data_IF_053459853823
#
_entry.id   IF_053459853823
#
_cell.length_a   1.000
_cell.length_b   1.000
_cell.length_c   1.000
_cell.angle_alpha   90.00
_cell.angle_beta   90.00
_cell.angle_gamma   90.00
#
_symmetry.space_group_name_H-M   'P 1'
#
loop_
_entity.id
_entity.type
_entity.pdbx_description
1 polymer ?
#
# COMPACT_ATOMS: atom_id res chain seq x y z
N UNK A 1 7.93 -20.42 -23.21
CA UNK A 1 7.63 -19.17 -23.42
C UNK A 1 6.09 -19.35 -24.38
N UNK A 2 5.31 -18.35 -23.86
CA UNK A 2 3.72 -18.86 -24.50
C UNK A 2 3.86 -17.39 -25.38
N UNK A 3 4.88 -16.85 -25.88
CA UNK A 3 4.52 -16.26 -27.69
C UNK A 3 3.77 -14.57 -27.52
N UNK A 4 3.88 -14.17 -26.27
CA UNK A 4 3.29 -12.90 -25.82
C UNK A 4 4.59 -11.64 -25.64
N UNK A 5 3.97 -10.15 -26.04
CA UNK A 5 5.26 -9.28 -26.57
C UNK A 5 4.64 -8.67 -24.80
N UNK A 6 5.63 -7.77 -24.35
CA UNK A 6 4.98 -6.99 -23.21
C UNK A 6 5.35 -5.80 -23.59
N UNK A 7 4.14 -4.84 -23.37
CA UNK A 7 4.50 -3.53 -23.32
C UNK A 7 3.94 -3.03 -21.61
N UNK A 8 5.21 -2.38 -21.43
CA UNK A 8 4.88 -1.70 -20.06
C UNK A 8 4.65 -0.34 -19.46
N UNK A 9 3.94 0.19 -18.78
CA UNK A 9 4.19 1.62 -18.95
C UNK A 9 4.36 2.13 -16.94
N UNK A 10 4.57 3.12 -16.67
CA UNK A 10 5.08 3.74 -15.56
C UNK A 10 4.68 4.74 -14.84
N UNK A 11 3.48 4.62 -14.11
CA UNK A 11 2.36 5.73 -13.80
C UNK A 11 2.96 6.59 -12.17
N UNK A 12 4.03 6.03 -12.01
CA UNK A 12 4.26 6.62 -10.86
C UNK A 12 3.12 7.11 -9.42
N UNK A 13 1.98 6.02 -9.79
CA UNK A 13 1.29 5.95 -8.74
C UNK A 13 0.41 7.65 -8.92
N UNK A 14 0.41 8.12 -9.59
CA UNK A 14 -0.77 9.26 -11.02
C UNK A 14 -1.92 8.33 -11.94
N UNK A 15 -3.19 8.18 -11.10
CA UNK A 15 -4.31 7.90 -11.47
C UNK A 15 -4.25 8.25 -13.09
N UNK A 16 -4.11 9.34 -13.51
CA UNK A 16 -4.27 10.36 -14.56
C UNK A 16 -3.40 9.99 -15.50
N UNK A 17 -2.75 9.39 -15.16
CA UNK A 17 -1.05 8.60 -15.81
C UNK A 17 -1.17 7.44 -16.44
N UNK A 18 -1.41 6.64 -15.15
CA UNK A 18 -2.31 5.42 -15.66
C UNK A 18 -3.43 5.30 -16.55
N UNK A 19 -4.39 6.14 -16.57
CA UNK A 19 -5.35 5.96 -17.81
C UNK A 19 -5.12 6.22 -19.07
N UNK A 20 -4.09 7.26 -19.22
CA UNK A 20 -3.43 7.90 -20.56
C UNK A 20 -2.38 6.85 -20.94
N UNK A 21 -1.53 5.89 -20.37
CA UNK A 21 -0.57 4.93 -20.39
C UNK A 21 -1.96 3.87 -21.08
N UNK A 22 -2.74 3.78 -20.14
CA UNK A 22 -3.39 2.29 -20.82
C UNK A 22 -4.57 2.62 -22.07
N UNK A 23 -4.88 3.90 -22.26
CA UNK A 23 -5.88 4.30 -23.60
C UNK A 23 -4.79 4.32 -24.83
N UNK A 24 -3.35 4.43 -24.68
CA UNK A 24 -2.90 3.82 -25.54
C UNK A 24 -2.05 2.95 -25.62
N UNK A 25 -1.94 2.12 -24.54
CA UNK A 25 -1.91 0.38 -24.93
C UNK A 25 -2.95 -0.46 -25.46
N UNK A 26 -4.29 -0.19 -25.43
CA UNK A 26 -5.22 -0.41 -26.40
C UNK A 26 -5.87 0.15 -27.31
N UNK A 27 -4.87 0.43 -28.11
CA UNK A 27 -4.32 1.17 -29.32
C UNK A 27 -4.37 0.01 -30.33
N UNK A 28 -3.41 -0.71 -29.33
CA UNK A 28 -2.02 -2.11 -29.86
C UNK A 28 -3.28 -3.40 -29.84
N UNK A 29 -5.09 -3.40 -29.01
CA UNK A 29 -5.57 -4.60 -29.08
C UNK A 29 -4.35 -5.76 -27.96
N UNK A 30 -4.41 -5.60 -27.07
CA UNK A 30 -3.27 -6.39 -26.22
C UNK A 30 -4.06 -7.69 -25.66
N UNK A 31 -3.60 -8.56 -25.75
CA UNK A 31 -4.15 -9.93 -25.88
C UNK A 31 -4.63 -9.96 -23.85
N UNK A 32 -4.11 -9.28 -23.14
CA UNK A 32 -4.52 -9.21 -21.27
C UNK A 32 -4.15 -7.80 -21.14
N UNK A 33 -4.11 -7.36 -20.12
CA UNK A 33 -4.10 -5.55 -19.42
C UNK A 33 -3.53 -6.64 -17.88
N UNK A 34 -2.58 -5.66 -17.15
CA UNK A 34 -2.46 -5.78 -16.14
C UNK A 34 -2.33 -4.93 -15.28
N UNK A 35 -2.64 -4.58 -14.40
CA UNK A 35 -3.08 -2.97 -13.60
C UNK A 35 -2.26 -3.46 -12.14
N UNK A 36 -1.60 -2.78 -11.27
CA UNK A 36 -0.98 -2.41 -10.60
C UNK A 36 -2.12 -2.11 -9.21
N UNK A 37 -2.51 -2.18 -7.87
CA UNK A 37 -3.24 -1.77 -7.49
C UNK A 37 -4.25 -2.16 -7.76
N UNK A 38 -5.27 -1.05 -6.92
CA UNK A 38 -7.08 -1.68 -6.99
C UNK A 38 -7.46 -0.06 -7.00
N UNK A 39 -7.25 1.01 -7.29
CA UNK A 39 -7.39 2.78 -6.98
C UNK A 39 -7.39 2.82 -9.00
N UNK A 40 -8.64 3.12 -9.59
CA UNK A 40 -8.27 3.57 -10.65
C UNK A 40 -9.25 4.35 -11.14
N UNK A 41 -9.12 4.97 -12.35
CA UNK A 41 -10.31 6.37 -12.66
C UNK A 41 -11.43 5.62 -12.74
N UNK A 42 -12.45 6.45 -13.09
CA UNK A 42 -14.05 5.48 -13.48
C UNK A 42 -13.97 5.64 -15.09
N UNK A 43 -12.79 6.57 -15.59
CA UNK A 43 -12.64 6.81 -17.32
C UNK A 43 -11.53 5.22 -17.41
N UNK A 44 -10.75 4.80 -16.29
CA UNK A 44 -10.16 4.00 -16.68
C UNK A 44 -11.14 2.58 -16.86
N UNK A 45 -12.14 2.34 -15.90
CA UNK A 45 -13.01 0.80 -16.06
C UNK A 45 -13.68 1.26 -17.12
N UNK A 46 -14.22 2.66 -17.69
CA UNK A 46 -14.64 2.51 -18.95
C UNK A 46 -14.07 1.90 -19.97
N UNK A 47 -12.83 2.57 -20.28
CA UNK A 47 -11.76 1.86 -21.16
C UNK A 47 -11.68 0.38 -21.14
N UNK A 48 -11.67 -0.32 -20.30
CA UNK A 48 -11.34 -1.85 -20.00
C UNK A 48 -12.88 -2.20 -20.53
N UNK A 49 -13.48 -1.92 -19.77
CA UNK A 49 -14.96 -2.62 -20.22
C UNK A 49 -15.22 -2.62 -21.63
N UNK A 50 -14.71 -1.11 -22.61
CA UNK A 50 -15.43 -1.30 -23.38
C UNK A 50 -14.21 -2.02 -24.85
N UNK A 51 -13.37 -2.01 -24.26
CA UNK A 51 -12.49 -2.77 -25.30
C UNK A 51 -12.09 -4.45 -25.29
N UNK A 52 -13.24 -5.19 -24.02
CA UNK A 52 -13.41 -6.06 -23.88
C UNK A 52 -12.48 -7.33 -24.25
N UNK A 53 -11.06 -6.89 -23.14
CA UNK A 53 -9.47 -6.77 -22.82
C UNK A 53 -9.51 -7.88 -21.65
N UNK A 54 -9.12 -8.96 -21.46
CA UNK A 54 -8.77 -9.25 -19.51
C UNK A 54 -7.99 -8.85 -19.06
N UNK A 55 -8.35 -8.20 -17.83
CA UNK A 55 -8.32 -7.61 -16.83
C UNK A 55 -7.57 -7.73 -15.79
N UNK A 56 -6.66 -7.92 -15.30
CA UNK A 56 -5.89 -9.52 -13.78
C UNK A 56 -5.20 -7.55 -13.15
N UNK A 57 -5.99 -7.21 -11.62
CA UNK A 57 -4.78 -6.76 -10.72
C UNK A 57 -4.09 -6.74 -10.07
N UNK A 58 -3.21 -6.37 -9.61
CA UNK A 58 -2.20 -7.21 -8.93
C UNK A 58 -1.55 -5.97 -7.88
N UNK A 59 -0.90 -6.87 -6.66
CA UNK A 59 -0.29 -6.41 -5.71
C UNK A 59 -1.50 -6.39 -4.41
N UNK A 60 -2.18 -5.69 -4.32
CA UNK A 60 -3.33 -5.33 -3.44
C UNK A 60 -4.85 -6.23 -3.67
N UNK A 61 -5.24 -7.10 -2.35
CA UNK A 61 -6.49 -7.47 -2.19
C UNK A 61 -7.40 -6.56 -1.97
N UNK A 62 -8.59 -6.36 -3.16
CA UNK A 62 -9.88 -5.63 -3.27
C UNK A 62 -11.30 -6.31 -2.77
N UNK A 63 -11.57 -6.14 -1.84
CA UNK A 63 -13.18 -6.91 -1.94
C UNK A 63 -13.91 -5.82 -2.94
N UNK A 64 -13.79 -4.89 -3.10
CA UNK A 64 -14.06 -4.12 -4.29
C UNK A 64 -13.89 -4.08 -6.08
N UNK A 65 -12.90 -5.58 -6.28
CA UNK A 65 -12.33 -5.84 -7.53
C UNK A 65 -13.06 -6.04 -8.66
N UNK A 66 -13.23 -5.16 -9.60
CA UNK A 66 -14.06 -5.13 -10.62
C UNK A 66 -13.73 -6.29 -11.92
N UNK A 67 -12.38 -6.90 -11.41
CA UNK A 67 -11.33 -7.67 -12.17
C UNK A 67 -10.86 -9.23 -11.87
N UNK A 68 -10.14 -9.81 -12.69
CA UNK A 68 -9.13 -10.70 -11.36
C UNK A 68 -8.59 -9.83 -10.94
N UNK A 69 -8.58 -10.44 -9.57
CA UNK A 69 -7.71 -9.68 -8.37
C UNK A 69 -6.83 -10.63 -7.56
N UNK A 70 -5.32 -9.98 -7.54
CA UNK A 70 -4.26 -11.14 -7.09
C UNK A 70 -3.39 -10.58 -5.88
N UNK A 71 -3.46 -10.33 -4.90
CA UNK A 71 -2.46 -9.47 -4.07
C UNK A 71 -2.37 -9.97 -3.01
N UNK A 72 -2.09 -8.63 -1.73
CA UNK A 72 -2.02 -8.91 -0.29
C UNK A 72 -2.94 -8.08 0.21
N UNK A 73 -3.98 -8.82 1.48
CA UNK A 73 -4.35 -7.87 2.27
C UNK A 73 -3.45 -6.83 3.07
N UNK A 74 -3.09 -5.69 2.56
CA UNK A 74 -2.52 -5.18 3.37
C UNK A 74 -2.64 -4.61 5.36
N UNK A 75 -4.38 -4.76 5.30
CA UNK A 75 -4.57 -4.90 6.80
C UNK A 75 -3.85 -5.80 7.26
N UNK A 76 -4.40 -7.08 7.21
CA UNK A 76 -3.81 -7.81 7.65
C UNK A 76 -1.77 -8.27 7.53
N UNK A 77 -1.53 -7.26 7.14
CA UNK A 77 0.00 -7.25 6.88
C UNK A 77 0.25 -6.27 7.98
N UNK A 78 -0.52 -5.19 8.02
CA UNK A 78 0.07 -4.12 9.49
C UNK A 78 -0.69 -5.07 10.64
N UNK A 79 -1.53 -5.64 10.29
CA UNK A 79 -2.29 -6.61 11.69
C UNK A 79 -1.34 -7.28 12.24
N UNK A 80 -0.96 -8.29 11.26
CA UNK A 80 0.08 -9.65 11.92
C UNK A 80 1.81 -9.02 12.18
N UNK A 81 2.43 -7.79 11.57
CA UNK A 81 3.36 -7.74 11.68
C UNK A 81 3.55 -6.72 13.44
N UNK A 82 2.30 -6.14 13.59
CA UNK A 82 2.13 -6.10 14.92
C UNK A 82 1.63 -6.73 16.13
N UNK A 83 1.06 -7.60 15.80
CA UNK A 83 0.43 -9.06 16.34
C UNK A 83 1.87 -9.49 17.35
N UNK A 84 2.57 -9.55 15.67
CA UNK A 84 3.89 -11.18 16.31
C UNK A 84 5.07 -10.10 17.25
N UNK A 85 4.80 -8.65 17.17
CA UNK A 85 5.59 -7.40 18.37
C UNK A 85 4.90 -7.66 19.46
N UNK A 86 3.67 -7.39 19.64
CA UNK A 86 2.95 -7.97 21.09
C UNK A 86 3.46 -9.04 21.91
N UNK A 87 3.16 -10.08 20.76
CA UNK A 87 3.47 -11.64 20.92
C UNK A 87 5.05 -11.48 21.74
N UNK A 88 5.78 -10.68 21.21
CA UNK A 88 7.01 -10.91 21.94
C UNK A 88 7.18 -10.18 23.06
N UNK A 89 6.20 -9.49 23.39
CA UNK A 89 6.22 -8.86 24.53
C UNK A 89 6.33 -7.29 24.48
N UNK A 90 6.16 -6.11 23.04
CA UNK A 90 6.48 -5.02 23.22
C UNK A 90 5.16 -4.63 22.98
N UNK A 91 4.94 -3.53 24.06
CA UNK A 91 3.23 -2.86 24.40
C UNK A 91 3.06 -1.23 23.91
N UNK A 92 4.68 -1.04 23.91
CA UNK A 92 4.70 0.15 23.42
C UNK A 92 5.59 1.18 21.73
N UNK A 93 4.26 0.05 20.80
CA UNK A 93 4.46 -0.26 19.34
C UNK A 93 3.99 1.06 18.50
N UNK A 94 5.18 1.88 17.98
CA UNK A 94 4.78 3.04 16.55
C UNK A 94 4.63 2.17 15.54
N UNK A 95 3.90 3.42 14.93
CA UNK A 95 3.64 3.29 13.52
C UNK A 95 4.51 4.36 12.78
N UNK A 96 5.62 4.29 11.69
CA UNK A 96 5.56 5.11 10.58
C UNK A 96 5.16 5.24 9.32
N UNK A 97 4.78 6.08 8.63
CA UNK A 97 3.99 5.48 7.19
C UNK A 97 4.54 6.86 6.21
N UNK A 98 4.41 6.50 4.94
CA UNK A 98 4.87 7.41 3.95
C UNK A 98 3.38 7.02 2.94
N UNK A 99 3.42 8.35 1.65
CA UNK A 99 2.04 8.00 0.94
C UNK A 99 0.92 8.49 1.63
N UNK A 100 0.50 9.43 2.29
CA UNK A 100 -0.94 9.38 2.76
C UNK A 100 -1.84 9.14 2.08
N UNK A 101 -2.22 9.12 1.06
CA UNK A 101 -3.54 9.47 0.19
C UNK A 101 -3.41 8.12 -0.33
N UNK A 102 -2.43 7.06 -0.62
CA UNK A 102 -2.87 5.69 -1.01
C UNK A 102 -3.67 4.82 -0.26
N UNK A 103 -4.36 4.08 -0.95
CA UNK A 103 -5.74 3.43 0.33
C UNK A 103 -4.78 1.98 1.25
N UNK A 104 -4.01 1.52 0.68
CA UNK A 104 -2.77 0.80 1.28
C UNK A 104 -1.74 1.10 2.30
N UNK A 105 -1.36 2.69 2.52
CA UNK A 105 -1.08 2.97 3.79
C UNK A 105 -2.36 3.27 4.88
N UNK A 106 -3.14 3.28 4.45
CA UNK A 106 -4.44 3.46 5.06
C UNK A 106 -5.03 2.10 6.58
N UNK A 107 -4.98 0.85 4.73
CA UNK A 107 -5.17 -0.31 5.56
C UNK A 107 -3.73 -0.99 5.96
N UNK A 108 -3.11 -0.88 5.94
CA UNK A 108 -1.75 -1.00 7.05
C UNK A 108 -1.47 -0.43 8.21
N UNK A 109 -2.41 0.61 8.39
CA UNK A 109 -2.10 1.76 9.54
C UNK A 109 -3.72 1.30 10.57
N UNK A 110 -4.89 0.85 10.14
CA UNK A 110 -5.87 0.37 10.54
C UNK A 110 -5.93 -0.93 11.26
N UNK A 111 -4.97 -1.85 9.90
CA UNK A 111 -4.33 -3.26 10.60
C UNK A 111 -3.53 -3.26 11.81
N UNK A 112 -2.50 -2.12 12.44
CA UNK A 112 -1.64 -1.84 13.28
C UNK A 112 -2.97 -1.58 14.40
N UNK A 113 -3.69 -0.23 14.18
CA UNK A 113 -4.53 -0.04 15.10
C UNK A 113 -5.31 -1.20 15.74
N UNK A 114 -5.98 -2.23 14.86
CA UNK A 114 -6.78 -3.01 15.33
C UNK A 114 -5.70 -4.19 15.98
N UNK A 115 -4.59 -4.35 16.03
CA UNK A 115 -3.60 -5.16 17.04
C UNK A 115 -3.68 -4.65 18.23
N UNK A 116 -3.77 -3.20 17.81
CA UNK A 116 -3.19 -2.74 19.15
C UNK A 116 -4.37 -2.46 20.04
N UNK A 117 -5.54 -2.55 19.79
CA UNK A 117 -6.83 -2.26 20.58
C UNK A 117 -7.43 -3.70 20.86
N UNK A 118 -7.48 -4.84 20.00
CA UNK A 118 -7.25 -6.14 20.16
C UNK A 118 -6.57 -6.74 21.49
N UNK A 119 -5.35 -6.28 21.45
CA UNK A 119 -4.38 -6.70 22.87
C UNK A 119 -4.63 -5.75 23.75
N UNK A 120 -5.89 -4.57 24.32
CA UNK A 120 -6.29 -3.70 25.07
C UNK A 120 -4.89 -2.55 25.04
N UNK A 121 -4.12 -2.37 24.12
CA UNK A 121 -2.74 -1.27 23.79
C UNK A 121 -3.20 0.45 23.08
N UNK A 122 -2.69 0.84 23.35
CA UNK A 122 -3.31 2.62 22.95
C UNK A 122 -2.46 2.42 21.68
N UNK A 123 -3.42 2.57 20.48
CA UNK A 123 -2.78 3.06 18.80
C UNK A 123 -2.16 4.45 19.19
N UNK A 124 -2.07 5.08 19.92
CA UNK A 124 -1.53 6.88 19.82
C UNK A 124 -0.13 7.14 18.96
N UNK A 125 0.67 5.91 18.92
CA UNK A 125 2.09 5.90 18.45
C UNK A 125 2.08 6.47 17.42
N UNK A 126 1.44 6.92 16.06
CA UNK A 126 1.88 7.18 14.38
C UNK A 126 2.66 8.34 14.21
N UNK A 127 2.71 8.13 13.30
CA UNK A 127 3.32 9.14 12.25
C UNK A 127 3.18 8.75 10.45
N UNK A 128 2.07 9.66 10.24
CA UNK A 128 1.86 9.48 8.12
C UNK A 128 2.00 11.29 7.73
N UNK A 129 2.86 11.01 6.47
CA UNK A 129 2.90 11.92 5.37
C UNK A 129 2.90 11.18 3.95
N UNK A 130 2.36 12.38 3.48
CA UNK A 130 2.31 12.23 1.73
C UNK A 130 3.35 12.27 1.35
N UNK A 131 3.88 12.36 1.98
CA UNK A 131 5.43 12.58 0.94
C UNK A 131 5.96 10.98 0.49
N UNK A 132 6.82 10.84 -0.55
CA UNK A 132 7.72 9.82 -0.79
C UNK A 132 8.29 9.25 0.89
N UNK A 133 8.23 7.29 0.56
CA UNK A 133 9.54 6.99 1.51
C UNK A 133 10.61 7.33 1.46
N UNK A 134 11.49 7.58 2.41
CA UNK A 134 12.97 7.77 2.82
C UNK A 134 13.72 7.70 4.05
N UNK A 135 14.73 7.31 4.47
CA UNK A 135 14.95 6.81 5.30
C UNK A 135 15.56 8.16 6.31
N UNK A 136 15.21 9.27 5.61
CA UNK A 136 15.09 10.84 6.92
C UNK A 136 14.03 10.66 6.97
N UNK A 137 12.75 10.62 6.31
CA UNK A 137 11.44 10.60 7.35
C UNK A 137 11.59 9.49 7.87
N UNK A 138 11.77 8.22 8.35
CA UNK A 138 11.77 7.36 9.23
C UNK A 138 13.07 7.36 10.67
N UNK A 139 14.13 8.05 10.31
CA UNK A 139 14.86 8.77 11.26
C UNK A 139 14.56 9.96 11.97
N UNK A 140 13.54 10.50 11.08
CA UNK A 140 13.07 11.77 11.62
C UNK A 140 12.01 11.28 12.69
N UNK A 141 10.95 10.90 12.01
CA UNK A 141 9.84 10.00 12.17
C UNK A 141 9.90 9.97 13.83
N UNK A 142 10.64 8.63 14.22
CA UNK A 142 11.33 8.04 15.25
C UNK A 142 11.70 9.01 16.32
N UNK A 143 12.55 9.81 16.10
CA UNK A 143 12.97 11.01 16.89
C UNK A 143 12.19 11.60 17.24
N UNK A 144 10.60 11.94 16.42
CA UNK A 144 9.28 12.73 16.76
C UNK A 144 8.68 11.73 17.76
N UNK A 145 8.35 10.37 17.46
CA UNK A 145 7.93 9.53 18.35
C UNK A 145 8.95 9.23 19.51
N UNK A 146 9.67 9.24 19.95
CA UNK A 146 10.45 9.22 20.85
C UNK A 146 10.48 10.21 22.25
N UNK A 147 10.50 11.55 21.15
CA UNK A 147 9.95 13.00 21.86
C UNK A 147 8.76 12.94 22.59
N UNK A 148 7.61 12.15 22.36
CA UNK A 148 6.19 12.20 22.63
C UNK A 148 6.00 11.19 24.02
N UNK A 149 6.75 9.71 23.56
CA UNK A 149 6.76 8.93 24.72
C UNK A 149 8.20 8.18 24.45
N UNK A 150 9.20 8.23 25.35
CA UNK A 150 10.32 7.46 25.79
C UNK A 150 10.06 6.17 25.91
N UNK A 151 9.15 5.50 26.31
CA UNK A 151 8.68 4.30 25.99
C UNK A 151 8.34 3.48 25.54
N UNK A 152 8.17 4.20 24.11
CA UNK A 152 8.28 3.64 22.94
C UNK A 152 9.51 2.45 22.73
N UNK A 153 8.86 1.03 22.07
CA UNK A 153 10.11 -0.07 21.96
C UNK A 153 9.64 -1.13 21.29
N UNK A 154 9.30 -0.85 20.29
CA UNK A 154 9.23 -1.44 19.18
C UNK A 154 8.45 -0.04 18.21
N UNK A 155 8.99 -0.72 16.83
CA UNK A 155 8.05 0.35 15.16
C UNK A 155 7.79 -0.75 14.70
N UNK A 156 6.67 -0.40 13.51
CA UNK A 156 6.25 -1.03 12.40
C UNK A 156 6.32 0.07 11.09
N UNK A 157 7.16 -0.04 10.50
CA UNK A 157 7.33 0.66 9.24
C UNK A 157 6.45 0.06 7.89
N UNK A 158 5.69 1.15 7.09
CA UNK A 158 4.98 0.85 5.85
C UNK A 158 5.83 0.60 5.15
N UNK A 159 7.10 0.84 4.93
CA UNK A 159 8.04 0.83 3.72
C UNK A 159 9.35 0.01 4.55
N UNK A 160 10.53 -0.37 3.59
CA UNK A 160 11.65 -0.70 3.97
C UNK A 160 12.08 0.96 4.17
N UNK A 161 12.43 1.58 3.21
CA UNK A 161 13.87 3.03 3.16
C UNK A 161 12.92 3.49 4.77
N UNK A 162 11.77 3.48 4.71
CA UNK A 162 11.52 4.15 6.27
C UNK A 162 12.48 3.52 7.70
N UNK A 163 12.41 2.02 7.45
CA UNK A 163 13.00 0.90 8.48
C UNK A 163 14.28 1.44 8.68
N UNK A 164 14.99 1.21 7.30
CA UNK A 164 16.22 1.11 7.31
C UNK A 164 17.05 2.58 8.15
N UNK A 165 16.58 4.11 8.20
CA UNK A 165 16.71 5.45 9.02
C UNK A 165 16.26 5.85 9.99
#
# INVERSE_FOLDING_TARGET
>A
KAGYQLLLGYSDYSIEQEEKLLSTFLESRPAGVVLFGSEHSQRTHQLLEASNTPVLEIAELSSKASYLNIGVDHFEVGKACTRHLIEQGFKNVGFIGARGNHSTLQRQLHGWQSAMIENYLTPDHFLTTHEAPSSQLGAEGLAKLLLRDSSLNALVCSHEEIAIG
#
